data_IF_642106213852
#
_entry.id   IF_642106213852
#
_cell.length_a   1.000
_cell.length_b   1.000
_cell.length_c   1.000
_cell.angle_alpha   90.00
_cell.angle_beta   90.00
_cell.angle_gamma   90.00
#
_symmetry.space_group_name_H-M   'P 1'
#
loop_
_entity.id
_entity.type
_entity.pdbx_description
1 polymer ?
#
# COMPACT_ATOMS: atom_id res chain seq x y z
N UNK A 1 -13.91 -12.62 14.60
CA UNK A 1 -12.63 -11.84 14.51
C UNK A 1 -12.53 -10.85 13.19
N UNK A 2 -12.44 -9.48 13.83
CA UNK A 2 -12.69 -9.03 12.66
C UNK A 2 -11.56 -8.28 11.50
N UNK A 3 -11.93 -9.43 10.19
CA UNK A 3 -10.22 -9.17 9.30
C UNK A 3 -9.84 -7.62 9.43
N UNK A 4 -8.72 -7.43 9.50
CA UNK A 4 -8.11 -6.16 9.43
C UNK A 4 -8.29 -5.71 8.02
N UNK A 5 -9.12 -4.52 7.96
CA UNK A 5 -9.30 -3.60 6.55
C UNK A 5 -8.00 -2.60 6.19
N UNK A 6 -7.32 -2.50 5.22
CA UNK A 6 -6.81 -1.85 5.02
C UNK A 6 -6.84 -0.20 4.98
N UNK A 7 -8.35 0.21 4.36
CA UNK A 7 -8.67 1.40 3.75
C UNK A 7 -9.16 2.20 5.91
N UNK A 8 -9.62 1.06 6.44
CA UNK A 8 -10.13 1.66 8.34
C UNK A 8 -8.90 1.70 8.59
N UNK A 9 -7.96 0.83 8.82
CA UNK A 9 -6.76 1.19 9.66
C UNK A 9 -6.02 2.62 8.71
N UNK A 10 -5.77 2.84 7.63
CA UNK A 10 -5.23 4.19 7.00
C UNK A 10 -5.65 5.43 7.42
N UNK A 11 -7.00 5.48 7.03
CA UNK A 11 -8.61 6.20 7.92
C UNK A 11 -8.31 7.07 9.12
N UNK A 12 -7.51 5.71 10.16
CA UNK A 12 -7.31 6.18 11.67
C UNK A 12 -8.79 6.19 11.94
N UNK A 13 -10.33 5.87 11.51
CA UNK A 13 -11.28 5.95 11.78
C UNK A 13 -11.90 4.90 13.15
N UNK A 14 -12.36 6.37 13.98
CA UNK A 14 -12.97 5.56 15.19
C UNK A 14 -13.90 4.79 15.29
N UNK A 15 -13.80 3.56 15.60
CA UNK A 15 -15.05 2.57 15.87
C UNK A 15 -16.81 2.96 15.38
N UNK A 16 -16.42 4.19 16.05
CA UNK A 16 -18.03 5.30 16.19
C UNK A 16 -17.74 6.29 15.62
N UNK A 17 -17.41 6.32 14.87
CA UNK A 17 -16.97 7.80 13.47
C UNK A 17 -18.22 7.51 12.36
N UNK A 18 -18.92 8.16 12.35
CA UNK A 18 -20.15 7.90 11.20
C UNK A 18 -19.84 7.59 9.58
N UNK A 19 -18.41 7.92 9.63
CA UNK A 19 -17.91 7.62 8.17
C UNK A 19 -17.55 6.13 8.44
N UNK A 20 -17.45 5.55 9.72
CA UNK A 20 -16.93 3.98 9.95
C UNK A 20 -18.03 3.11 9.54
N UNK A 21 -18.96 3.92 10.65
CA UNK A 21 -20.65 2.94 9.95
C UNK A 21 -20.68 3.01 8.42
N UNK A 22 -20.90 4.17 7.61
CA UNK A 22 -21.01 4.22 6.45
C UNK A 22 -20.47 3.19 5.63
N UNK A 23 -18.95 2.72 5.76
CA UNK A 23 -18.20 1.90 5.17
C UNK A 23 -18.91 0.52 5.47
N UNK A 24 -19.22 0.23 6.92
CA UNK A 24 -19.45 -1.06 7.51
C UNK A 24 -20.52 -1.61 6.97
N UNK A 25 -21.49 -0.32 6.30
CA UNK A 25 -22.80 -0.48 5.54
C UNK A 25 -22.77 -1.03 4.36
N UNK A 26 -21.65 -1.75 3.88
CA UNK A 26 -21.00 -1.96 2.48
C UNK A 26 -19.80 -3.22 2.62
N UNK A 27 -21.04 -4.07 3.17
CA UNK A 27 -20.07 -5.45 3.42
C UNK A 27 -18.92 -5.79 1.83
N UNK A 28 -19.74 -5.74 0.93
CA UNK A 28 -18.96 -6.59 0.24
C UNK A 28 -18.19 -5.54 -0.78
N UNK A 29 -18.19 -4.31 -0.82
CA UNK A 29 -17.56 -3.52 -0.87
C UNK A 29 -15.75 -3.72 -0.73
N UNK A 30 -15.74 -3.32 1.15
CA UNK A 30 -14.78 -3.47 2.10
C UNK A 30 -14.00 -5.33 1.91
N UNK A 31 -14.71 -6.36 1.41
CA UNK A 31 -14.71 -7.69 1.12
C UNK A 31 -13.48 -7.48 -0.24
N UNK A 32 -13.73 -6.82 -1.09
CA UNK A 32 -13.48 -7.16 -2.30
C UNK A 32 -12.27 -5.83 -2.73
N UNK A 33 -12.11 -4.86 -1.76
CA UNK A 33 -11.19 -4.34 -2.06
C UNK A 33 -9.74 -4.78 -1.03
N UNK A 34 -9.80 -5.55 0.13
CA UNK A 34 -9.08 -6.23 0.84
C UNK A 34 -8.74 -6.94 0.06
N UNK A 35 -9.31 -7.83 -0.43
CA UNK A 35 -9.31 -9.38 -1.23
C UNK A 35 -8.44 -8.73 -2.16
N UNK A 36 -8.85 -7.92 -3.06
CA UNK A 36 -7.47 -7.07 -4.03
C UNK A 36 -6.55 -6.77 -3.34
N UNK A 37 -6.42 -6.11 -1.79
CA UNK A 37 -4.75 -5.47 -1.75
C UNK A 37 -4.26 -7.08 -1.15
N UNK A 38 -4.57 -8.07 -0.84
CA UNK A 38 -4.40 -9.30 -0.02
C UNK A 38 -3.54 -10.11 -1.24
N UNK A 39 -4.18 -10.31 -2.48
CA UNK A 39 -3.99 -11.01 -3.83
C UNK A 39 -2.74 -10.18 -4.35
N UNK A 40 -2.80 -8.65 -4.51
CA UNK A 40 -1.89 -8.33 -5.03
C UNK A 40 -0.25 -8.17 -4.36
N UNK A 41 -0.47 -7.83 -2.92
CA UNK A 41 0.68 -7.61 -1.92
C UNK A 41 0.94 -8.69 -0.36
N UNK A 42 0.33 -9.59 -0.09
CA UNK A 42 0.24 -10.57 0.07
C UNK A 42 -0.02 -11.76 -0.92
N UNK A 43 0.53 -12.27 -1.70
CA UNK A 43 0.47 -13.30 -2.75
C UNK A 43 1.11 -15.02 -2.07
N UNK A 44 0.10 -15.58 -2.15
CA UNK A 44 0.32 -16.96 -1.87
C UNK A 44 1.75 -17.69 -2.64
N UNK A 45 1.46 -17.02 -3.83
CA UNK A 45 2.90 -17.55 -4.73
C UNK A 45 3.51 -16.07 -5.27
N UNK A 46 4.82 -15.80 -4.96
CA UNK A 46 6.23 -15.05 -5.46
C UNK A 46 6.74 -15.06 -5.78
N UNK A 47 6.98 -16.20 -7.00
CA UNK A 47 7.93 -16.70 -8.22
C UNK A 47 8.15 -15.65 -9.26
N UNK A 48 6.87 -15.42 -9.43
CA UNK A 48 7.05 -14.66 -10.88
C UNK A 48 7.32 -12.89 -10.51
N UNK A 49 6.71 -12.55 -9.24
CA UNK A 49 7.02 -11.40 -8.77
C UNK A 49 7.06 -11.18 -7.36
N UNK A 50 8.34 -10.99 -6.96
CA UNK A 50 8.51 -11.20 -5.45
C UNK A 50 7.94 -10.16 -4.30
N UNK A 51 7.79 -10.01 -3.19
CA UNK A 51 6.93 -9.28 -2.32
C UNK A 51 7.52 -7.67 -2.64
N UNK A 52 8.48 -7.46 -2.62
CA UNK A 52 9.73 -6.58 -2.72
C UNK A 52 9.01 -5.88 -4.09
N UNK A 53 9.49 -6.13 -4.76
CA UNK A 53 8.89 -5.95 -6.45
C UNK A 53 7.94 -5.32 -6.14
N UNK A 54 6.48 -6.36 -5.18
CA UNK A 54 5.24 -5.67 -5.96
C UNK A 54 4.70 -4.40 -4.72
N UNK A 55 5.88 -4.43 -3.55
CA UNK A 55 5.84 -3.34 -2.82
C UNK A 55 6.75 -1.95 -3.53
N UNK A 56 7.34 -1.75 -4.47
CA UNK A 56 8.20 -1.06 -4.95
C UNK A 56 7.30 -0.25 -6.17
N UNK A 57 6.00 -1.49 -6.67
CA UNK A 57 5.08 -1.01 -7.74
C UNK A 57 4.36 -0.33 -6.94
N UNK A 58 3.75 -0.93 -5.82
CA UNK A 58 2.89 -0.15 -5.36
C UNK A 58 3.27 1.42 -4.19
N UNK A 59 4.39 1.66 -3.64
CA UNK A 59 4.70 2.89 -3.75
C UNK A 59 4.79 3.85 -4.53
N UNK A 60 5.49 3.28 -6.13
CA UNK A 60 5.54 3.92 -7.10
C UNK A 60 3.90 4.49 -7.33
N UNK A 61 3.24 4.00 -7.05
CA UNK A 61 1.43 4.27 -7.56
C UNK A 61 1.03 5.01 -6.06
N UNK A 62 1.47 5.35 -5.27
CA UNK A 62 0.59 6.03 -4.04
C UNK A 62 1.65 7.17 -4.48
N UNK A 63 2.78 7.36 -4.44
CA UNK A 63 3.56 8.56 -4.99
C UNK A 63 2.78 9.27 -6.26
N UNK A 64 2.84 8.83 -7.35
CA UNK A 64 2.20 9.01 -8.44
C UNK A 64 0.80 9.55 -8.05
N UNK A 65 0.13 9.18 -7.19
CA UNK A 65 -1.14 9.94 -7.06
C UNK A 65 -1.03 10.80 -5.44
N UNK A 66 -0.02 10.78 -5.46
CA UNK A 66 0.28 11.93 -4.39
C UNK A 66 -0.51 11.19 -2.68
N UNK A 67 -0.60 10.15 -2.77
CA UNK A 67 -1.45 9.31 -1.16
C UNK A 67 -0.27 9.55 -0.01
N UNK A 68 -0.20 10.51 0.18
CA UNK A 68 1.06 10.03 1.91
C UNK A 68 0.66 8.72 2.52
N UNK A 69 -0.94 8.59 3.15
CA UNK A 69 -0.71 7.37 4.02
C UNK A 69 -0.44 5.95 3.44
N UNK A 70 -0.41 5.73 1.96
CA UNK A 70 -0.11 4.36 1.52
C UNK A 70 1.49 5.14 0.86
N UNK A 71 1.88 6.05 0.71
CA UNK A 71 3.33 6.45 0.47
C UNK A 71 4.10 5.72 1.63
N UNK A 72 3.68 6.18 2.47
CA UNK A 72 4.13 5.63 4.23
C UNK A 72 4.27 4.63 4.25
N UNK A 73 2.64 3.94 4.31
CA UNK A 73 2.83 2.46 4.40
C UNK A 73 3.47 1.65 3.55
N UNK A 74 3.69 1.70 2.09
CA UNK A 74 4.90 0.85 1.38
C UNK A 74 6.20 0.88 1.64
N UNK A 75 6.60 2.34 2.06
CA UNK A 75 7.87 2.60 2.12
C UNK A 75 8.17 1.28 3.40
N UNK A 76 7.65 1.87 4.47
CA UNK A 76 7.10 0.78 6.01
C UNK A 76 7.43 -0.75 5.51
N UNK A 77 7.06 -1.34 4.70
CA UNK A 77 6.60 -2.73 4.71
C UNK A 77 7.69 -3.05 3.49
N UNK A 78 8.65 -2.05 2.67
CA UNK A 78 9.69 -2.18 1.93
C UNK A 78 10.62 -2.27 3.38
N UNK A 79 11.02 -1.63 3.65
CA UNK A 79 11.88 -1.82 4.89
C UNK A 79 11.86 -2.70 6.07
N UNK A 80 10.97 -3.24 6.00
CA UNK A 80 10.76 -4.82 6.86
C UNK A 80 11.01 -5.76 5.77
N UNK A 81 11.36 -5.58 4.56
CA UNK A 81 11.64 -6.79 3.78
C UNK A 81 13.35 -6.63 3.76
N UNK A 82 13.85 -5.58 3.96
CA UNK A 82 15.33 -5.09 4.15
C UNK A 82 16.21 -4.66 2.96
N UNK A 83 14.94 -4.11 2.17
CA UNK A 83 15.13 -3.01 0.93
C UNK A 83 16.15 -2.04 1.53
N UNK A 84 17.30 -1.65 0.77
CA UNK A 84 17.90 -0.36 1.07
C UNK A 84 17.35 0.79 1.03
N UNK A 85 17.88 1.62 1.94
CA UNK A 85 16.98 2.95 1.99
C UNK A 85 16.92 3.73 0.54
N UNK A 86 17.98 3.76 -0.06
CA UNK A 86 17.94 4.45 -1.40
C UNK A 86 17.24 3.29 -3.12
N UNK A 87 16.94 1.80 -2.63
CA UNK A 87 15.95 1.01 -3.54
C UNK A 87 14.77 1.54 -3.26
N UNK A 88 14.26 1.99 -1.89
CA UNK A 88 12.86 2.71 -1.45
C UNK A 88 12.52 4.31 -2.10
N UNK A 89 13.92 5.01 -1.98
CA UNK A 89 13.52 5.67 -2.26
C UNK A 89 13.91 6.33 -4.33
N UNK A 90 14.48 5.13 -4.68
CA UNK A 90 14.47 4.98 -6.00
C UNK A 90 12.78 4.50 -6.56
N UNK A 91 12.57 3.09 -5.96
CA UNK A 91 10.75 3.10 -6.19
C UNK A 91 10.31 4.45 -6.25
N UNK A 92 10.00 5.12 -5.32
CA UNK A 92 9.31 5.92 -5.19
C UNK A 92 9.25 7.34 -6.38
N UNK A 93 10.81 7.78 -6.75
CA UNK A 93 10.41 8.68 -7.80
C UNK A 93 10.34 7.91 -9.27
N UNK A 94 10.85 6.67 -9.47
CA UNK A 94 10.62 5.82 -10.54
C UNK A 94 11.63 6.33 -11.74
N UNK A 95 10.88 5.92 -12.99
CA UNK A 95 12.53 6.40 -14.12
C UNK A 95 12.20 7.58 -14.64
N UNK A 96 11.29 8.50 -14.19
CA UNK A 96 10.53 9.87 -15.09
C UNK A 96 10.83 10.70 -13.55
N UNK A 97 11.83 10.72 -12.82
CA UNK A 97 12.04 11.29 -11.94
C UNK A 97 13.40 12.61 -12.98
N UNK A 98 13.25 14.03 -12.80
CA UNK A 98 14.02 14.83 -13.53
C UNK A 98 15.49 14.34 -13.05
N UNK A 99 16.02 13.86 -13.84
CA UNK A 99 17.30 13.75 -13.91
C UNK A 99 18.31 14.30 -13.42
N UNK A 100 19.33 13.75 -12.26
CA UNK A 100 20.24 14.54 -11.58
C UNK A 100 21.55 13.95 -12.46
N UNK A 101 20.72 15.45 -13.70
CA UNK A 101 22.33 15.59 -14.23
C UNK A 101 23.08 16.74 -14.18
N UNK A 102 24.01 16.38 -13.20
CA UNK A 102 24.85 17.06 -12.17
C UNK A 102 26.41 17.02 -12.77
#
# INVERSE_FOLDING_TARGET
MTTPDVIDRLMGLQPDAALSALRHQRPAVRQHTQGSFDALLEPADASALSRAEREAVALRVATLHGCEPLITLHRERLAALAAAPAAIDAAAAGPDAPGQDA
#
